data_IF_369412313957
#
_entry.id   IF_369412313957
#
_cell.length_a   1.000
_cell.length_b   1.000
_cell.length_c   1.000
_cell.angle_alpha   90.00
_cell.angle_beta   90.00
_cell.angle_gamma   90.00
#
_symmetry.space_group_name_H-M   'P 1'
#
loop_
_entity.id
_entity.type
_entity.pdbx_description
1 polymer ?
#
# COMPACT_ATOMS: atom_id res chain seq x y z
N UNK A 1 30.61 6.23 -8.71
CA UNK A 1 28.95 6.42 -8.40
C UNK A 1 29.34 4.80 -8.00
N UNK A 2 29.34 4.35 -6.30
CA UNK A 2 29.23 3.04 -5.54
C UNK A 2 27.41 2.78 -5.46
N UNK A 3 26.80 1.91 -6.27
CA UNK A 3 26.07 1.78 -6.08
C UNK A 3 25.88 1.21 -4.56
N UNK A 4 24.04 1.99 -3.82
CA UNK A 4 24.27 1.51 -2.50
C UNK A 4 22.75 0.65 -2.43
N UNK A 5 23.09 -0.39 -3.12
CA UNK A 5 22.27 -1.69 -3.26
C UNK A 5 22.86 -3.13 -2.75
N UNK A 6 24.58 -2.81 -2.10
CA UNK A 6 25.27 -3.81 -1.91
C UNK A 6 24.85 -4.07 -0.05
N UNK A 7 24.15 -2.68 0.63
CA UNK A 7 24.76 -2.74 2.20
C UNK A 7 22.86 -3.66 2.68
N UNK A 8 21.73 -3.62 1.93
CA UNK A 8 20.91 -4.47 2.33
C UNK A 8 20.64 -5.82 2.17
N UNK A 9 21.72 -6.78 1.53
CA UNK A 9 21.47 -7.88 1.37
C UNK A 9 22.97 -8.76 2.52
N UNK A 10 23.01 -7.64 3.69
CA UNK A 10 24.06 -7.89 4.11
C UNK A 10 23.52 -8.24 5.54
N UNK A 11 22.36 -7.58 5.93
CA UNK A 11 21.37 -7.82 6.91
C UNK A 11 20.09 -8.60 7.19
N UNK A 12 19.85 -9.32 5.63
CA UNK A 12 18.98 -9.82 5.78
C UNK A 12 19.59 -11.21 5.43
N UNK A 13 18.83 -12.15 6.79
CA UNK A 13 18.93 -13.45 6.77
C UNK A 13 18.24 -14.45 6.54
N UNK A 14 18.12 -15.34 4.99
CA UNK A 14 17.18 -15.88 4.63
C UNK A 14 16.71 -17.17 5.86
N UNK A 15 15.70 -17.35 5.91
CA UNK A 15 14.88 -17.97 7.23
C UNK A 15 14.70 -19.74 6.33
N UNK A 16 13.76 -19.86 5.17
CA UNK A 16 13.68 -20.93 4.52
C UNK A 16 13.52 -20.23 2.98
N UNK A 17 13.70 -21.18 2.11
CA UNK A 17 13.90 -21.02 0.45
C UNK A 17 12.90 -22.00 0.23
N UNK A 18 11.42 -21.52 -0.40
CA UNK A 18 10.85 -22.63 -1.13
C UNK A 18 10.00 -22.23 -2.57
N UNK A 19 10.47 -23.13 -3.64
CA UNK A 19 9.78 -23.36 -4.91
C UNK A 19 8.65 -23.18 -4.93
N UNK A 20 7.93 -22.42 -4.45
CA UNK A 20 6.22 -22.62 -4.40
C UNK A 20 5.54 -21.31 -4.82
N UNK A 21 4.65 -21.62 -5.13
CA UNK A 21 3.33 -20.21 -5.74
C UNK A 21 3.11 -19.59 -4.47
N UNK A 22 3.06 -18.54 -4.95
CA UNK A 22 2.59 -17.65 -3.37
C UNK A 22 1.06 -17.34 -3.64
N UNK A 23 0.33 -18.64 -2.73
CA UNK A 23 -0.79 -18.97 -2.59
C UNK A 23 -1.03 -19.32 -1.01
N UNK A 24 -2.77 -19.30 -1.02
CA UNK A 24 -3.37 -19.29 0.65
C UNK A 24 -2.42 -21.15 1.08
N UNK A 25 -2.54 -22.06 0.27
CA UNK A 25 -1.79 -23.67 0.74
C UNK A 25 -0.20 -23.56 0.52
N UNK A 26 0.13 -22.97 -0.02
CA UNK A 26 1.68 -22.86 0.08
C UNK A 26 2.16 -21.83 1.07
N UNK A 27 1.90 -21.02 1.32
CA UNK A 27 2.03 -19.98 2.44
C UNK A 27 2.02 -20.83 3.85
N UNK A 28 0.20 -21.14 4.04
CA UNK A 28 -0.04 -22.05 5.35
C UNK A 28 1.17 -22.74 5.49
N UNK A 29 1.39 -24.31 4.30
CA UNK A 29 2.34 -25.19 4.50
C UNK A 29 4.01 -24.54 4.65
N UNK A 30 4.24 -23.42 4.78
CA UNK A 30 5.30 -23.09 4.60
C UNK A 30 5.43 -22.06 6.36
N UNK A 31 4.39 -21.76 6.77
CA UNK A 31 4.23 -21.20 8.11
C UNK A 31 4.37 -22.05 8.85
N UNK A 32 3.61 -22.98 8.90
CA UNK A 32 3.30 -24.13 9.98
C UNK A 32 4.53 -24.07 10.65
N UNK A 33 5.84 -24.50 10.21
CA UNK A 33 6.92 -24.44 11.10
C UNK A 33 7.54 -23.44 11.39
N UNK A 34 7.36 -22.33 11.22
CA UNK A 34 7.66 -21.24 11.22
C UNK A 34 6.95 -20.68 12.74
N UNK A 35 5.37 -20.81 12.37
CA UNK A 35 4.76 -20.43 13.46
C UNK A 35 4.86 -20.99 14.63
N UNK A 36 5.28 -22.27 14.85
CA UNK A 36 5.43 -22.82 15.70
C UNK A 36 6.84 -22.88 16.36
N UNK A 37 7.61 -22.45 15.49
CA UNK A 37 9.36 -22.48 16.07
C UNK A 37 9.15 -20.63 17.00
N UNK A 38 8.51 -19.91 16.36
CA UNK A 38 8.58 -18.43 16.82
C UNK A 38 7.71 -18.90 18.38
N UNK A 39 6.59 -19.31 18.34
CA UNK A 39 5.94 -19.84 19.52
C UNK A 39 7.14 -20.61 21.12
N UNK A 40 7.56 -21.71 20.46
CA UNK A 40 8.30 -21.93 21.08
C UNK A 40 9.71 -21.02 21.72
N UNK A 41 10.07 -20.21 20.62
CA UNK A 41 11.28 -18.80 21.25
C UNK A 41 10.58 -18.03 22.00
N UNK A 42 9.37 -17.52 21.92
CA UNK A 42 8.81 -16.12 22.92
C UNK A 42 8.69 -17.28 23.92
N UNK A 43 7.87 -18.34 24.52
CA UNK A 43 7.85 -18.85 25.29
C UNK A 43 8.63 -19.17 26.16
N UNK A 44 9.87 -20.03 25.62
CA UNK A 44 10.87 -20.70 26.00
C UNK A 44 12.07 -19.19 26.24
N UNK A 45 12.09 -18.17 25.96
CA UNK A 45 12.66 -16.98 26.04
C UNK A 45 14.23 -17.41 24.72
N UNK A 46 15.28 -16.65 24.80
CA UNK A 46 16.47 -16.71 24.23
C UNK A 46 17.45 -16.67 25.26
N UNK A 47 18.20 -18.15 25.49
CA UNK A 47 19.08 -18.15 26.23
C UNK A 47 20.39 -17.98 25.45
N UNK A 48 21.18 -16.92 25.31
CA UNK A 48 22.35 -16.52 24.87
C UNK A 48 23.71 -16.98 26.18
N UNK A 49 24.74 -17.11 25.62
CA UNK A 49 26.13 -17.71 26.02
C UNK A 49 26.17 -16.47 27.22
N UNK A 50 25.43 -15.61 27.01
CA UNK A 50 25.91 -14.30 28.22
C UNK A 50 24.72 -13.65 28.53
N UNK A 51 23.38 -14.75 28.71
CA UNK A 51 22.59 -14.29 29.78
C UNK A 51 21.05 -14.97 29.02
N UNK A 52 19.83 -14.64 29.93
CA UNK A 52 18.68 -14.84 29.33
C UNK A 52 18.09 -13.51 28.87
N UNK A 53 16.89 -13.01 27.83
CA UNK A 53 16.48 -12.37 27.02
C UNK A 53 15.15 -12.46 27.27
N UNK A 54 14.16 -11.53 27.50
CA UNK A 54 12.63 -12.28 26.18
C UNK A 54 13.02 -11.83 25.24
N UNK A 55 12.00 -12.49 24.35
CA UNK A 55 11.69 -12.24 23.18
C UNK A 55 10.53 -11.94 22.92
N UNK A 56 10.68 -10.78 21.70
CA UNK A 56 9.09 -10.62 21.22
C UNK A 56 8.91 -10.64 19.67
N UNK A 57 8.63 -11.69 19.07
CA UNK A 57 8.92 -11.64 17.53
C UNK A 57 7.04 -10.30 17.10
N UNK A 58 7.92 -9.60 15.63
CA UNK A 58 6.84 -8.80 15.06
C UNK A 58 6.63 -9.29 13.59
N UNK A 59 5.58 -9.31 13.06
CA UNK A 59 5.26 -9.67 12.01
C UNK A 59 5.10 -8.13 11.08
N UNK A 60 5.83 -8.15 10.32
CA UNK A 60 6.25 -6.84 9.65
C UNK A 60 6.48 -7.08 8.38
N UNK A 61 6.66 -5.97 7.38
CA UNK A 61 7.00 -6.00 6.40
C UNK A 61 6.62 -7.02 5.15
N UNK A 62 5.39 -7.25 5.51
CA UNK A 62 4.51 -8.16 4.23
C UNK A 62 4.06 -6.59 3.88
N UNK A 63 4.24 -7.14 1.95
CA UNK A 63 3.17 -6.75 0.76
C UNK A 63 1.61 -6.42 1.28
N UNK A 64 0.79 -6.08 0.69
CA UNK A 64 -0.40 -6.11 0.55
C UNK A 64 -0.93 -7.35 0.19
N UNK A 65 -0.37 -8.54 -0.54
CA UNK A 65 -0.73 -9.77 -1.21
C UNK A 65 -0.92 -10.50 0.22
N UNK A 66 0.57 -10.40 0.84
CA UNK A 66 1.02 -11.44 1.74
C UNK A 66 0.35 -11.16 3.08
N UNK A 67 -0.17 -10.29 2.80
CA UNK A 67 -0.76 -9.86 4.51
C UNK A 67 -2.10 -9.77 4.49
N UNK A 68 -2.92 -9.77 3.18
CA UNK A 68 -4.07 -10.44 2.54
C UNK A 68 -4.36 -12.15 3.12
N UNK A 69 -3.68 -12.71 2.48
CA UNK A 69 -3.29 -14.27 2.64
C UNK A 69 -3.02 -14.17 4.21
N UNK A 70 -2.09 -14.05 4.91
CA UNK A 70 -1.57 -14.53 6.05
C UNK A 70 -2.66 -13.76 7.51
N UNK A 71 -3.79 -12.71 7.10
CA UNK A 71 -4.71 -12.09 7.61
C UNK A 71 -6.22 -12.69 7.44
N UNK A 72 -6.33 -14.25 6.14
CA UNK A 72 -7.55 -14.04 5.80
C UNK A 72 -8.35 -12.51 5.03
N UNK A 73 -8.14 -11.61 5.13
CA UNK A 73 -8.52 -9.90 4.83
C UNK A 73 -8.47 -9.80 3.59
N UNK A 74 -8.89 -11.10 2.69
CA UNK A 74 -8.46 -10.27 1.32
C UNK A 74 -9.11 -9.43 0.51
N UNK A 75 -10.96 -9.75 0.69
CA UNK A 75 -11.77 -8.63 0.83
C UNK A 75 -11.87 -7.16 1.02
N UNK A 76 -10.71 -6.98 2.22
CA UNK A 76 -11.18 -6.09 2.97
C UNK A 76 -10.44 -4.57 2.13
N UNK A 77 -10.70 -3.49 2.38
CA UNK A 77 -10.45 -2.29 1.69
C UNK A 77 -8.93 -1.72 2.77
N UNK A 78 -8.59 -2.26 4.00
CA UNK A 78 -8.10 -1.83 4.87
C UNK A 78 -7.90 -3.28 5.95
N UNK A 79 -6.28 -3.67 5.94
CA UNK A 79 -6.10 -5.48 6.82
C UNK A 79 -5.73 -4.51 8.18
N UNK A 80 -5.65 -3.19 8.48
CA UNK A 80 -5.58 -2.91 9.85
C UNK A 80 -7.44 -2.08 10.51
N UNK A 81 -7.83 -2.16 10.07
CA UNK A 81 -9.44 -1.58 10.33
C UNK A 81 -10.22 -2.11 9.61
N UNK A 82 -11.30 -1.98 10.73
CA UNK A 82 -13.02 -2.54 10.24
C UNK A 82 -13.64 -2.23 9.39
N UNK A 83 -12.84 -0.32 9.47
CA UNK A 83 -13.94 0.44 8.19
C UNK A 83 -14.12 -0.09 6.94
N UNK A 84 -15.50 0.40 6.72
CA UNK A 84 -16.01 -0.34 5.22
C UNK A 84 -15.59 0.83 4.37
N UNK A 85 -15.59 0.68 3.04
CA UNK A 85 -15.32 1.95 1.97
C UNK A 85 -16.34 2.70 1.70
N UNK A 86 -17.67 2.91 2.73
CA UNK A 86 -18.61 3.92 2.60
C UNK A 86 -18.19 5.13 3.84
N UNK A 87 -17.38 4.72 5.05
CA UNK A 87 -17.11 5.38 5.68
C UNK A 87 -15.74 6.07 5.29
N UNK A 88 -15.32 5.89 4.61
CA UNK A 88 -14.37 6.57 3.68
C UNK A 88 -14.83 7.81 3.02
N UNK A 89 -15.93 8.00 2.88
CA UNK A 89 -16.58 9.25 2.40
C UNK A 89 -17.00 10.21 3.28
N UNK A 90 -16.89 10.12 4.50
CA UNK A 90 -17.24 10.27 5.29
C UNK A 90 -16.29 11.69 5.98
N UNK A 91 -16.29 12.93 5.85
CA UNK A 91 -15.48 13.50 6.25
C UNK A 91 -14.81 13.48 7.72
N UNK A 92 -15.83 13.04 8.53
CA UNK A 92 -16.15 13.37 10.07
C UNK A 92 -14.70 12.06 10.58
N UNK A 93 -15.29 11.26 9.80
CA UNK A 93 -14.21 10.26 10.04
C UNK A 93 -12.90 10.17 9.55
N UNK A 94 -12.85 11.11 8.73
CA UNK A 94 -11.60 11.38 8.19
C UNK A 94 -10.84 12.22 9.04
N UNK A 95 -11.33 13.22 9.59
CA UNK A 95 -10.87 14.13 10.47
C UNK A 95 -10.62 13.34 11.87
N UNK A 96 -11.39 12.39 12.10
CA UNK A 96 -10.93 11.78 13.67
C UNK A 96 -9.34 10.64 13.56
N UNK A 97 -9.62 10.38 12.30
CA UNK A 97 -8.33 9.06 12.15
C UNK A 97 -9.46 7.91 11.86
N UNK A 98 -9.04 6.81 11.08
CA UNK A 98 -9.55 5.71 10.93
C UNK A 98 -8.87 4.94 12.11
N UNK A 99 -9.55 4.07 12.87
CA UNK A 99 -9.08 3.07 14.11
C UNK A 99 -7.98 1.73 13.75
N UNK A 100 -7.39 1.47 13.63
CA UNK A 100 -6.70 0.20 13.77
C UNK A 100 -7.07 -0.89 14.63
N UNK A 101 -8.46 -1.43 14.50
CA UNK A 101 -9.00 -1.96 15.29
C UNK A 101 -9.20 -3.42 14.75
N UNK A 102 -8.77 -3.46 14.01
CA UNK A 102 -8.74 -4.78 13.49
C UNK A 102 -7.45 -6.04 14.05
N UNK A 103 -7.92 -6.96 14.95
CA UNK A 103 -6.97 -7.86 14.94
C UNK A 103 -6.77 -9.47 14.45
N UNK A 104 -6.17 -10.26 14.37
CA UNK A 104 -6.52 -11.47 13.79
C UNK A 104 -6.95 -12.30 14.68
N UNK A 105 -7.18 -12.10 15.96
CA UNK A 105 -7.51 -13.10 17.13
C UNK A 105 -9.11 -12.30 16.21
N UNK A 106 -9.71 -11.14 16.60
CA UNK A 106 -11.49 -11.07 16.06
C UNK A 106 -12.05 -11.82 14.88
N UNK A 107 -10.90 -11.64 14.09
CA UNK A 107 -11.01 -12.02 12.45
C UNK A 107 -11.23 -13.52 12.82
N UNK A 108 -10.46 -14.48 13.19
CA UNK A 108 -10.75 -15.53 13.88
C UNK A 108 -11.66 -15.97 14.45
N UNK A 109 -12.33 -15.40 15.33
CA UNK A 109 -13.80 -15.22 16.29
C UNK A 109 -14.47 -15.14 15.25
N UNK A 110 -14.95 -14.19 14.25
CA UNK A 110 -15.45 -13.96 13.65
C UNK A 110 -16.02 -15.18 12.35
N UNK A 111 -14.47 -15.77 11.86
CA UNK A 111 -14.84 -17.01 10.88
C UNK A 111 -15.44 -18.11 12.11
N UNK A 112 -15.07 -18.46 13.07
CA UNK A 112 -15.56 -19.97 13.53
C UNK A 112 -16.48 -19.89 13.99
N UNK A 113 -17.58 -18.29 14.12
CA UNK A 113 -18.93 -18.10 13.95
C UNK A 113 -19.54 -18.55 13.04
N UNK A 114 -19.43 -18.04 11.93
CA UNK A 114 -19.46 -18.50 10.64
C UNK A 114 -20.12 -19.88 10.07
N UNK A 115 -21.11 -20.66 9.66
CA UNK A 115 -20.20 -21.76 8.91
C UNK A 115 -19.63 -21.74 7.42
N UNK A 116 -18.51 -22.81 7.22
CA UNK A 116 -17.49 -22.53 6.16
C UNK A 116 -18.13 -22.27 4.87
N UNK A 117 -19.56 -23.51 4.92
CA UNK A 117 -20.47 -23.14 3.54
C UNK A 117 -21.08 -21.35 3.43
N UNK A 118 -21.10 -21.07 4.90
CA UNK A 118 -22.06 -19.78 4.54
C UNK A 118 -20.99 -18.67 4.38
N UNK A 119 -19.84 -18.83 4.70
CA UNK A 119 -18.96 -18.10 4.05
C UNK A 119 -18.90 -17.96 2.64
N UNK A 120 -18.61 -19.19 1.64
CA UNK A 120 -19.10 -18.76 0.51
C UNK A 120 -19.97 -18.17 -0.43
N UNK A 121 -20.80 -18.13 0.38
CA UNK A 121 -22.42 -17.76 -0.12
C UNK A 121 -22.74 -16.31 -0.04
N UNK A 122 -22.31 -15.78 1.64
CA UNK A 122 -22.69 -14.07 2.00
C UNK A 122 -21.35 -13.11 1.12
N UNK A 123 -22.26 -12.38 0.91
CA UNK A 123 -21.80 -11.00 0.36
C UNK A 123 -20.54 -10.40 1.00
N UNK A 124 -19.30 -10.39 0.77
CA UNK A 124 -18.02 -10.24 1.49
C UNK A 124 -18.08 -9.15 2.48
N UNK A 125 -19.05 -8.05 2.42
CA UNK A 125 -19.43 -6.90 3.44
C UNK A 125 -20.04 -7.79 4.50
N UNK A 126 -20.38 -8.83 4.51
CA UNK A 126 -21.15 -9.54 6.29
C UNK A 126 -20.27 -10.81 6.49
N UNK A 127 -19.44 -10.65 5.97
CA UNK A 127 -18.00 -11.75 6.58
C UNK A 127 -16.65 -10.61 7.11
N UNK A 128 -17.17 -9.37 7.43
CA UNK A 128 -16.19 -8.60 7.39
C UNK A 128 -15.25 -8.62 6.76
N UNK A 129 -15.32 -8.69 5.27
CA UNK A 129 -14.33 -9.00 4.13
C UNK A 129 -13.15 -10.07 4.49
N UNK A 130 -13.34 -10.68 5.18
CA UNK A 130 -12.69 -12.37 5.72
C UNK A 130 -12.62 -12.96 4.19
N UNK A 131 -12.13 -14.02 3.64
CA UNK A 131 -11.96 -14.72 2.48
C UNK A 131 -11.20 -15.92 2.97
N UNK A 132 -10.71 -16.11 3.63
CA UNK A 132 -10.51 -18.08 4.79
C UNK A 132 -9.98 -17.44 6.10
N UNK A 133 -10.25 -18.62 6.64
CA UNK A 133 -9.26 -18.47 7.99
C UNK A 133 -8.44 -17.64 8.27
N UNK A 134 -7.74 -17.01 8.99
CA UNK A 134 -6.61 -16.12 9.02
C UNK A 134 -5.28 -17.13 9.61
N UNK A 135 -4.27 -17.20 8.03
CA UNK A 135 -3.54 -18.41 8.48
C UNK A 135 -2.61 -17.63 10.29
N UNK A 136 -1.80 -16.26 10.25
CA UNK A 136 -1.56 -15.87 11.03
C UNK A 136 -2.66 -16.06 12.54
N UNK A 137 -0.97 -16.55 13.44
CA UNK A 137 -1.66 -16.42 15.02
C UNK A 137 -1.04 -14.95 15.74
N UNK A 138 -0.73 -13.95 14.87
CA UNK A 138 -0.67 -12.67 15.31
C UNK A 138 -0.65 -11.46 14.45
N UNK A 139 -0.76 -10.73 14.76
CA UNK A 139 -1.20 -9.09 13.89
C UNK A 139 0.16 -8.72 13.02
N UNK A 140 -0.55 -8.29 11.86
CA UNK A 140 -0.22 -8.11 10.94
C UNK A 140 0.09 -6.89 10.31
N UNK A 141 1.41 -5.85 10.44
CA UNK A 141 1.28 -4.51 9.84
C UNK A 141 1.78 -4.69 8.58
N UNK A 142 1.12 -4.48 7.59
CA UNK A 142 1.31 -4.22 6.27
C UNK A 142 1.47 -2.59 6.12
N UNK A 143 2.86 -2.74 6.38
CA UNK A 143 3.05 -1.06 6.25
C UNK A 143 4.60 -1.49 5.00
N UNK A 144 4.28 -1.16 4.08
CA UNK A 144 5.46 -1.58 3.04
C UNK A 144 6.12 -0.04 2.32
N UNK A 145 6.48 0.79 2.71
CA UNK A 145 7.11 1.97 1.84
C UNK A 145 7.51 1.85 0.34
N UNK A 146 7.34 0.42 -0.43
CA UNK A 146 8.08 0.55 -1.32
C UNK A 146 6.38 0.87 -2.85
N UNK A 147 5.57 -0.29 -1.95
CA UNK A 147 4.09 0.00 -2.49
C UNK A 147 3.08 0.68 -2.05
N UNK A 148 3.61 1.77 -0.83
CA UNK A 148 3.03 2.76 -1.21
C UNK A 148 3.00 4.18 -2.03
N UNK A 149 4.81 4.12 -2.40
CA UNK A 149 5.05 5.04 -3.81
C UNK A 149 3.96 4.50 -4.90
N UNK A 150 4.30 3.21 -5.35
CA UNK A 150 3.76 2.53 -6.00
C UNK A 150 2.13 2.56 -6.23
N UNK A 151 1.85 2.86 -5.62
CA UNK A 151 -0.04 2.40 -5.61
C UNK A 151 -0.57 3.99 -5.14
N UNK A 152 0.64 5.05 -4.77
CA UNK A 152 0.03 6.31 -4.68
C UNK A 152 0.32 7.07 -6.39
N UNK A 153 1.50 6.94 -6.37
CA UNK A 153 1.69 6.82 -7.91
C UNK A 153 0.46 6.30 -9.45
N UNK A 154 0.41 5.31 -8.90
CA UNK A 154 -0.72 4.71 -9.79
C UNK A 154 -1.85 5.30 -9.90
N UNK A 155 -2.40 5.74 -8.77
CA UNK A 155 -3.51 6.59 -8.12
C UNK A 155 -3.70 7.78 -9.01
N UNK A 156 -2.48 8.47 -8.90
CA UNK A 156 -2.24 9.98 -9.17
C UNK A 156 -2.69 10.17 -10.55
N UNK A 157 -1.91 9.58 -11.35
CA UNK A 157 -1.68 8.81 -12.41
C UNK A 157 -3.04 8.91 -13.12
N UNK A 158 -3.87 7.86 -12.73
CA UNK A 158 -5.46 7.83 -12.58
C UNK A 158 -5.80 8.64 -12.37
N UNK A 159 -6.01 9.31 -11.17
CA UNK A 159 -6.73 10.64 -11.23
C UNK A 159 -6.42 11.55 -12.55
N UNK A 160 -5.14 11.80 -13.20
CA UNK A 160 -5.04 12.79 -14.44
C UNK A 160 -5.48 12.40 -15.45
N UNK A 161 -5.67 11.26 -15.57
CA UNK A 161 -6.12 10.49 -16.58
C UNK A 161 -7.70 10.86 -16.71
N UNK A 162 -8.62 10.85 -15.77
CA UNK A 162 -9.61 10.93 -15.41
C UNK A 162 -10.28 12.42 -15.44
N UNK A 163 -9.36 13.01 -15.29
CA UNK A 163 -9.59 14.86 -15.39
C UNK A 163 -8.79 15.59 -16.88
N UNK A 164 -7.83 15.04 -17.24
CA UNK A 164 -7.89 14.72 -19.04
C UNK A 164 -9.41 14.47 -19.38
N UNK A 165 -10.02 13.39 -19.21
CA UNK A 165 -11.12 13.06 -19.93
C UNK A 165 -12.55 13.77 -19.54
N UNK A 166 -12.27 14.28 -18.65
CA UNK A 166 -13.38 15.18 -17.98
C UNK A 166 -14.70 14.24 -17.14
N UNK A 167 -13.61 12.88 -16.45
CA UNK A 167 -14.56 11.31 -16.50
C UNK A 167 -14.31 11.24 -14.50
N UNK A 168 -14.29 12.49 -14.29
CA UNK A 168 -13.99 12.44 -12.74
C UNK A 168 -15.35 11.64 -11.87
N UNK A 169 -16.36 12.17 -12.15
CA UNK A 169 -17.67 10.91 -11.89
C UNK A 169 -17.81 9.79 -12.05
N UNK A 170 -16.82 9.26 -13.03
CA UNK A 170 -17.24 7.88 -13.53
C UNK A 170 -15.62 7.14 -13.36
N UNK A 171 -15.48 7.05 -12.19
CA UNK A 171 -14.02 6.29 -11.64
C UNK A 171 -14.24 4.82 -12.37
N UNK A 172 -13.41 4.49 -13.87
CA UNK A 172 -13.46 3.42 -14.24
C UNK A 172 -12.00 3.28 -15.05
N UNK A 173 -10.66 2.29 -14.34
CA UNK A 173 -9.54 2.38 -14.71
C UNK A 173 -9.61 1.67 -16.19
N UNK A 174 -10.43 0.75 -16.32
CA UNK A 174 -10.42 0.08 -17.58
C UNK A 174 -11.11 0.41 -18.67
N UNK A 175 -11.77 1.77 -18.51
CA UNK A 175 -12.40 1.92 -19.68
C UNK A 175 -11.84 2.93 -20.59
N UNK A 176 -11.96 2.46 -22.19
CA UNK A 176 -11.22 2.57 -23.17
C UNK A 176 -10.25 4.25 -22.91
N UNK A 177 -11.57 5.36 -22.78
CA UNK A 177 -10.88 6.67 -23.33
C UNK A 177 -9.76 6.73 -22.05
N UNK A 178 -10.30 6.53 -21.25
CA UNK A 178 -8.96 6.24 -19.69
C UNK A 178 -7.68 5.30 -20.17
N UNK A 179 -8.14 4.53 -20.79
CA UNK A 179 -6.85 4.07 -21.02
C UNK A 179 -5.93 4.25 -22.33
N UNK A 180 -6.75 5.30 -23.47
CA UNK A 180 -5.96 6.45 -24.44
C UNK A 180 -5.27 7.60 -23.55
N UNK A 181 -6.14 8.06 -22.78
CA UNK A 181 -5.47 9.09 -21.92
C UNK A 181 -3.88 8.75 -21.15
N UNK A 182 -4.44 7.33 -20.35
CA UNK A 182 -2.86 6.51 -19.73
C UNK A 182 -1.86 6.44 -20.52
N UNK A 183 -2.05 6.07 -22.01
CA UNK A 183 -1.51 6.10 -22.85
C UNK A 183 -0.54 7.14 -23.66
N UNK A 184 -1.33 8.00 -23.62
CA UNK A 184 -1.05 9.78 -23.90
C UNK A 184 0.42 9.96 -23.00
N UNK A 185 -0.27 10.33 -21.80
CA UNK A 185 0.27 10.99 -20.40
C UNK A 185 1.87 10.07 -20.40
N UNK A 186 1.75 8.54 -20.36
CA UNK A 186 2.60 8.19 -19.98
C UNK A 186 3.92 8.43 -21.43
N UNK A 187 3.47 8.61 -22.71
CA UNK A 187 4.23 8.60 -23.70
C UNK A 187 4.81 9.92 -23.72
N UNK A 188 3.84 10.68 -23.11
CA UNK A 188 4.43 12.62 -22.50
C UNK A 188 5.42 12.53 -21.97
N UNK A 189 5.37 12.00 -20.80
CA UNK A 189 6.35 11.95 -19.49
C UNK A 189 7.58 11.28 -19.99
N UNK A 190 7.56 10.32 -20.72
CA UNK A 190 8.59 8.99 -21.29
C UNK A 190 9.31 10.09 -22.55
N UNK A 191 9.21 11.18 -23.04
CA UNK A 191 9.46 12.16 -24.12
C UNK A 191 10.40 13.08 -23.36
N UNK A 192 9.20 13.69 -22.27
CA UNK A 192 9.81 14.96 -21.88
C UNK A 192 10.62 15.13 -20.68
N UNK A 193 10.63 13.10 -19.66
CA UNK A 193 11.34 13.52 -18.77
C UNK A 193 12.22 11.91 -19.03
N UNK A 194 12.61 11.26 -19.89
CA UNK A 194 13.22 10.57 -20.21
C UNK A 194 12.94 9.12 -19.51
N UNK A 195 11.62 9.30 -18.61
CA UNK A 195 11.00 8.28 -17.96
C UNK A 195 10.01 7.49 -18.05
N UNK A 196 10.41 5.78 -18.53
CA UNK A 196 9.40 4.86 -18.91
C UNK A 196 8.72 4.45 -17.47
N UNK A 197 7.54 4.64 -17.88
CA UNK A 197 5.67 4.38 -16.73
C UNK A 197 5.11 3.35 -17.16
N UNK A 198 5.06 2.28 -16.72
CA UNK A 198 3.60 1.06 -17.54
C UNK A 198 4.05 0.65 -18.49
N UNK A 199 5.00 0.59 -18.86
CA UNK A 199 5.38 -0.38 -19.75
C UNK A 199 5.95 -1.71 -19.73
N UNK A 200 5.67 -3.14 -20.23
CA UNK A 200 5.49 -4.25 -20.05
C UNK A 200 7.43 -4.42 -19.62
N UNK A 201 7.59 -5.14 -18.75
CA UNK A 201 9.08 -5.05 -18.57
C UNK A 201 9.46 -6.80 -18.76
N UNK A 202 10.79 -7.09 -19.43
CA UNK A 202 11.00 -8.42 -19.65
C UNK A 202 11.46 -9.58 -18.66
N UNK A 203 11.18 -8.95 -17.43
CA UNK A 203 11.52 -9.54 -16.11
C UNK A 203 9.84 -9.55 -15.56
N UNK A 204 8.66 -9.71 -15.80
CA UNK A 204 7.78 -9.75 -15.96
C UNK A 204 7.65 -8.21 -14.73
N UNK A 205 5.85 -7.92 -14.66
CA UNK A 205 5.44 -6.34 -13.84
C UNK A 205 5.84 -5.58 -14.93
N UNK A 206 5.85 -4.23 -14.69
CA UNK A 206 6.00 -2.94 -16.08
C UNK A 206 7.41 -2.20 -15.28
N UNK A 207 7.84 -1.13 -16.25
CA UNK A 207 9.12 -0.15 -15.93
C UNK A 207 8.68 0.82 -14.71
N UNK A 208 7.38 0.87 -14.33
CA UNK A 208 7.33 1.73 -12.97
C UNK A 208 7.77 1.02 -11.62
N UNK A 209 9.18 1.07 -11.58
CA UNK A 209 10.09 0.91 -10.35
C UNK A 209 9.89 1.77 -9.37
N UNK A 210 10.18 1.24 -7.78
CA UNK A 210 10.17 2.21 -7.06
C UNK A 210 11.25 3.50 -7.20
N UNK A 211 12.25 2.94 -7.99
CA UNK A 211 13.33 4.05 -8.41
C UNK A 211 12.37 4.96 -9.34
N UNK A 212 11.64 4.64 -10.13
CA UNK A 212 11.25 5.46 -11.08
C UNK A 212 9.73 6.58 -10.47
N UNK A 213 8.99 6.29 -9.49
CA UNK A 213 7.92 6.43 -9.00
C UNK A 213 8.90 7.68 -7.87
N UNK A 214 9.84 7.16 -7.31
CA UNK A 214 10.62 8.59 -5.99
C UNK A 214 11.12 9.50 -6.62
N UNK A 215 11.85 9.16 -8.37
CA UNK A 215 12.08 10.29 -9.26
C UNK A 215 10.59 11.30 -9.37
N UNK A 216 9.90 10.56 -8.95
CA UNK A 216 8.49 11.29 -9.74
C UNK A 216 8.31 12.37 -8.28
N UNK A 217 8.43 11.53 -7.13
CA UNK A 217 7.37 12.21 -5.75
C UNK A 217 8.55 12.55 -4.97
N UNK A 218 9.69 11.94 -5.18
CA UNK A 218 11.17 12.82 -4.07
C UNK A 218 12.30 13.49 -4.84
N UNK A 219 12.35 14.50 -5.09
CA UNK A 219 13.45 15.63 -4.85
C UNK A 219 13.21 16.66 -5.07
N UNK A 220 14.37 17.21 -4.52
CA UNK A 220 15.06 18.84 -4.30
C UNK A 220 15.30 19.67 -5.38
N UNK A 221 15.19 18.71 -6.87
CA UNK A 221 15.96 19.53 -7.37
C UNK A 221 14.62 19.88 -8.96
N UNK A 222 14.83 20.23 -10.14
CA UNK A 222 14.15 20.85 -11.10
C UNK A 222 13.21 19.56 -11.42
N UNK A 223 13.53 18.09 -11.38
CA UNK A 223 12.81 17.26 -12.14
C UNK A 223 11.33 16.77 -11.60
N UNK A 224 10.89 17.06 -10.23
CA UNK A 224 10.10 17.56 -9.23
C UNK A 224 9.06 18.35 -9.64
N UNK A 225 9.34 19.67 -10.20
CA UNK A 225 8.68 20.43 -11.11
C UNK A 225 8.41 20.88 -12.23
N UNK A 226 9.61 19.46 -13.00
CA UNK A 226 9.06 19.27 -14.19
C UNK A 226 7.95 18.36 -14.15
N UNK A 227 8.04 17.65 -13.15
CA UNK A 227 6.97 15.56 -13.86
C UNK A 227 5.62 16.92 -12.99
N UNK A 228 5.56 17.43 -12.16
CA UNK A 228 4.26 18.48 -11.92
C UNK A 228 3.75 19.06 -13.23
N UNK A 229 5.06 20.15 -13.75
CA UNK A 229 4.73 21.01 -14.85
C UNK A 229 3.86 19.82 -16.13
N UNK A 230 4.68 18.59 -16.95
CA UNK A 230 3.79 18.31 -17.92
C UNK A 230 2.81 17.59 -17.68
N UNK A 231 2.48 16.89 -15.95
CA UNK A 231 1.43 16.58 -15.50
C UNK A 231 0.22 17.88 -15.41
N UNK A 232 0.31 18.93 -15.29
CA UNK A 232 -0.19 20.04 -15.59
C UNK A 232 -0.93 20.92 -16.46
N UNK A 233 0.17 20.30 -17.63
CA UNK A 233 -0.09 20.51 -19.19
C UNK A 233 -1.02 19.99 -19.70
N UNK A 234 -1.66 18.89 -19.12
CA UNK A 234 -2.25 17.90 -19.68
C UNK A 234 -3.96 17.73 -18.77
N UNK A 235 -3.85 18.28 -17.96
CA UNK A 235 -5.50 18.82 -16.94
C UNK A 235 -5.59 20.28 -17.37
N UNK A 236 -7.46 20.14 -16.94
CA UNK A 236 -7.85 21.64 -17.02
C UNK A 236 -7.26 22.65 -16.33
N UNK A 237 -7.02 24.16 -16.85
CA UNK A 237 -6.30 24.58 -15.85
C UNK A 237 -7.30 25.67 -14.30
N UNK A 238 -8.54 25.02 -14.36
CA UNK A 238 -9.00 25.23 -13.25
C UNK A 238 -8.71 23.95 -12.07
N UNK A 239 -8.21 23.05 -12.64
CA UNK A 239 -7.85 22.07 -11.62
C UNK A 239 -6.50 22.04 -11.12
N UNK A 240 -5.58 23.31 -11.62
CA UNK A 240 -3.68 22.83 -11.19
C UNK A 240 -3.80 22.99 -9.71
N UNK A 241 -4.28 24.38 -8.76
CA UNK A 241 -4.14 24.28 -7.85
C UNK A 241 -4.52 22.91 -7.13
N UNK A 242 -5.46 22.78 -7.19
CA UNK A 242 -5.82 21.38 -6.21
C UNK A 242 -5.12 20.04 -6.89
N UNK A 243 -5.02 19.67 -8.12
CA UNK A 243 -3.86 18.93 -8.45
C UNK A 243 -2.30 18.93 -7.69
N UNK A 244 -1.80 20.34 -7.37
CA UNK A 244 -0.21 20.74 -7.45
C UNK A 244 -0.46 20.75 -5.88
N UNK A 245 -1.78 21.15 -4.76
CA UNK A 245 -1.91 20.94 -3.32
C UNK A 245 -1.74 19.39 -3.10
N UNK A 246 -2.61 18.66 -3.91
CA UNK A 246 -2.71 16.63 -4.03
C UNK A 246 -1.05 16.31 -3.88
N UNK A 247 -0.77 16.65 -4.95
CA UNK A 247 0.49 16.14 -5.58
C UNK A 247 1.82 16.70 -4.40
N UNK A 248 2.01 17.52 -3.70
CA UNK A 248 2.77 18.24 -2.60
C UNK A 248 2.52 17.23 -1.60
N UNK A 249 1.30 17.14 -1.21
CA UNK A 249 0.89 16.49 0.14
C UNK A 249 1.13 15.04 -0.20
N UNK A 250 0.69 14.62 -1.00
CA UNK A 250 1.42 13.15 -1.14
C UNK A 250 2.87 12.83 -1.70
N UNK A 251 3.72 13.74 -2.01
CA UNK A 251 5.03 13.61 -1.70
C UNK A 251 5.40 14.13 -0.07
N UNK A 252 5.11 14.96 0.25
CA UNK A 252 5.12 15.13 1.96
C UNK A 252 4.99 13.43 2.64
N UNK A 253 3.97 13.23 2.96
CA UNK A 253 3.35 12.25 3.26
C UNK A 253 4.25 10.83 2.86
N UNK A 254 4.69 10.38 1.83
CA UNK A 254 5.80 9.72 1.10
C UNK A 254 7.10 9.72 2.03
N UNK A 255 7.54 10.84 2.05
CA UNK A 255 8.70 11.14 2.16
C UNK A 255 9.00 10.79 3.81
N UNK A 256 8.22 11.11 4.17
CA UNK A 256 8.04 10.84 5.92
C UNK A 256 7.71 9.50 6.57
N UNK A 257 6.59 9.09 5.56
CA UNK A 257 6.34 7.53 5.54
C UNK A 257 8.12 6.39 5.64
N UNK A 258 8.87 7.03 4.59
CA UNK A 258 9.79 6.57 3.82
C UNK A 258 10.85 7.01 4.37
N UNK A 259 10.77 7.77 5.87
CA UNK A 259 11.81 8.40 6.54
C UNK A 259 12.21 7.30 8.05
N UNK A 260 13.21 7.03 7.80
CA UNK A 260 14.21 6.24 9.46
C UNK A 260 14.09 7.29 10.21
N UNK A 261 13.09 8.47 10.07
CA UNK A 261 13.50 9.49 11.42
C UNK A 261 12.04 9.03 12.66
N UNK A 262 12.22 9.57 13.62
CA UNK A 262 10.90 9.66 14.32
C UNK A 262 10.21 10.69 13.42
N UNK A 263 8.64 10.60 13.44
CA UNK A 263 7.90 11.81 12.72
C UNK A 263 7.01 12.26 13.61
N UNK A 264 6.51 13.66 13.87
CA UNK A 264 5.88 14.19 14.53
C UNK A 264 4.73 14.24 13.95
N UNK A 265 3.58 13.25 14.93
CA UNK A 265 2.29 12.64 14.33
C UNK A 265 0.98 13.61 13.88
N UNK A 266 1.16 14.75 14.70
CA UNK A 266 0.02 15.79 15.05
C UNK A 266 0.07 16.50 13.38
N UNK A 267 1.78 16.91 13.27
CA UNK A 267 1.97 17.69 12.08
C UNK A 267 1.19 16.60 10.61
N UNK A 268 1.55 15.49 10.53
CA UNK A 268 1.63 14.62 9.35
C UNK A 268 -0.32 14.28 9.58
N UNK A 269 -0.81 14.23 10.40
CA UNK A 269 -2.67 13.87 10.38
C UNK A 269 -2.74 15.08 9.99
N UNK A 270 -2.40 16.08 10.18
CA UNK A 270 -2.91 17.90 9.42
C UNK A 270 -2.98 17.26 7.90
N UNK A 271 -1.58 17.12 7.00
CA UNK A 271 -1.45 16.82 6.01
C UNK A 271 -2.25 15.88 5.49
N UNK A 272 -2.56 14.79 6.10
CA UNK A 272 -3.53 14.03 5.54
C UNK A 272 -4.53 13.94 5.37
N UNK A 273 -5.45 14.50 6.31
CA UNK A 273 -6.63 15.34 6.54
C UNK A 273 -6.77 16.61 5.39
N UNK A 274 -5.87 17.35 5.20
CA UNK A 274 -5.49 18.59 4.23
C UNK A 274 -5.87 18.11 2.88
N UNK A 275 -5.04 16.87 2.32
CA UNK A 275 -5.12 15.85 1.25
C UNK A 275 -6.40 15.47 0.79
N UNK A 276 -7.07 15.00 1.86
CA UNK A 276 -8.23 14.03 2.05
C UNK A 276 -9.19 14.89 1.57
N UNK A 277 -9.78 15.82 2.75
CA UNK A 277 -10.81 17.10 2.02
C UNK A 277 -10.42 17.45 0.76
N UNK A 278 -9.04 17.66 0.46
CA UNK A 278 -9.12 18.42 -0.89
C UNK A 278 -9.72 17.56 -2.10
N UNK A 279 -9.12 16.14 -1.78
CA UNK A 279 -9.80 15.17 -2.88
C UNK A 279 -11.23 14.91 -3.06
N UNK A 280 -11.77 15.03 -1.31
CA UNK A 280 -13.33 14.64 -1.56
C UNK A 280 -13.80 15.94 -1.94
N UNK A 281 -13.83 17.45 -1.43
CA UNK A 281 -14.20 18.78 -1.75
C UNK A 281 -14.26 18.78 -3.60
N UNK A 282 -13.27 18.13 -4.37
CA UNK A 282 -13.20 18.66 -5.33
C UNK A 282 -13.64 17.48 -6.24
N UNK A 283 -13.44 15.95 -6.04
CA UNK A 283 -13.53 15.08 -6.85
C UNK A 283 -14.47 14.00 -6.46
N UNK A 284 -15.24 14.29 -5.91
CA UNK A 284 -16.82 13.19 -4.84
C UNK A 284 -17.79 13.68 -5.55
#
# INVERSE_FOLDING_TARGET
>A
METSSSKFAICTRPVALLALPENEESVKFSMDSLINNETSIEESGLSLHNGNGEVKIIRAHFDTKMAKILSGAGGANCQMCTATFQLIHDISIVNNGFPMNRTIRDARDVFDEVDEEEILSLPTNQRSNLLHKPISEKDIISASPLHAYLGTFSWFLLLICHLQCGAIQKWSPTSPIILGAKKFITSLIEEKLSISIDTPSIQEGTTTTGNVVRRCFTRSDDTLQDFLYWVLMVVPHETHQVVTTIFNNLSAILRLYNSNRKVDTEGLDNVYRDTYESILTNFS
#
